data_IF_310537061319
#
_entry.id   IF_310537061319
#
_cell.length_a   1.000
_cell.length_b   1.000
_cell.length_c   1.000
_cell.angle_alpha   90.00
_cell.angle_beta   90.00
_cell.angle_gamma   90.00
#
_symmetry.space_group_name_H-M   'P 1'
#
loop_
_entity.id
_entity.type
_entity.pdbx_description
1 polymer ?
#
# COMPACT_ATOMS: atom_id res chain seq x y z
N UNK A 1 -27.91 2.43 -13.07
CA UNK A 1 -27.52 2.23 -12.80
C UNK A 1 -26.17 3.19 -13.03
N UNK A 2 -24.80 3.51 -11.84
CA UNK A 2 -23.93 4.08 -12.27
C UNK A 2 -22.89 3.12 -13.71
N UNK A 3 -22.16 4.09 -13.84
CA UNK A 3 -20.99 3.57 -14.81
C UNK A 3 -19.72 3.42 -13.75
N UNK A 4 -19.12 2.61 -14.22
CA UNK A 4 -17.81 1.84 -13.30
C UNK A 4 -15.84 2.86 -14.19
N UNK A 5 -15.77 3.54 -12.97
CA UNK A 5 -14.41 4.04 -13.18
C UNK A 5 -13.70 3.39 -12.40
N UNK A 6 -12.48 2.80 -12.64
CA UNK A 6 -11.40 2.04 -12.24
C UNK A 6 -10.30 2.71 -12.45
N UNK A 7 -9.60 3.45 -11.28
CA UNK A 7 -7.90 3.19 -11.44
C UNK A 7 -7.54 2.65 -10.24
N UNK A 8 -6.05 2.90 -10.51
CA UNK A 8 -5.24 2.16 -9.40
C UNK A 8 -3.65 2.84 -9.08
N UNK A 9 -2.80 2.75 -8.06
CA UNK A 9 -1.52 2.68 -8.23
C UNK A 9 -1.26 4.24 -8.44
N UNK A 10 -1.84 5.33 -7.79
CA UNK A 10 -1.56 6.57 -8.34
C UNK A 10 -0.34 7.51 -7.00
N UNK A 11 0.07 6.41 -6.45
CA UNK A 11 0.99 6.71 -4.92
C UNK A 11 1.49 8.25 -4.95
N UNK A 12 -0.09 8.91 -4.66
CA UNK A 12 0.56 10.33 -4.13
C UNK A 12 1.27 10.51 -2.29
N UNK A 13 2.15 11.39 -2.50
CA UNK A 13 3.09 11.57 -1.61
C UNK A 13 4.51 10.46 -1.23
N UNK A 14 4.54 10.15 -2.46
CA UNK A 14 5.79 9.29 -3.15
C UNK A 14 7.38 10.45 -3.17
N UNK A 15 6.59 11.81 -3.61
CA UNK A 15 7.44 12.84 -3.66
C UNK A 15 8.03 13.30 -2.02
N UNK A 16 7.11 13.46 -0.98
CA UNK A 16 7.26 13.48 0.23
C UNK A 16 9.08 12.57 1.11
N UNK A 17 9.34 12.35 0.07
CA UNK A 17 9.99 11.34 1.26
C UNK A 17 11.99 12.36 1.38
N UNK A 18 12.55 12.27 2.32
CA UNK A 18 13.71 13.32 2.79
C UNK A 18 14.91 13.39 1.20
N UNK A 19 14.59 12.34 0.52
CA UNK A 19 15.64 12.74 -0.43
C UNK A 19 14.64 12.70 -2.16
N UNK A 20 13.86 13.37 -2.14
CA UNK A 20 13.03 12.85 -3.36
C UNK A 20 14.06 13.75 -4.49
N UNK A 21 13.72 12.94 -5.46
CA UNK A 21 13.97 12.73 -6.91
C UNK A 21 13.24 14.26 -7.66
N UNK A 22 13.56 14.42 -8.60
CA UNK A 22 12.89 15.74 -9.99
C UNK A 22 11.64 14.68 -10.07
N UNK A 23 12.07 13.62 -10.72
CA UNK A 23 11.12 12.73 -11.41
C UNK A 23 9.58 12.18 -10.44
N UNK A 24 9.70 12.59 -9.20
CA UNK A 24 8.62 12.06 -8.39
C UNK A 24 8.14 13.77 -7.65
N UNK A 25 8.91 14.30 -7.96
CA UNK A 25 8.32 15.55 -7.81
C UNK A 25 7.23 16.34 -9.48
N UNK A 26 8.11 15.66 -10.54
CA UNK A 26 7.10 15.90 -11.59
C UNK A 26 6.12 15.18 -11.85
N UNK A 27 6.25 14.16 -11.21
CA UNK A 27 4.90 12.86 -11.50
C UNK A 27 3.66 14.03 -10.45
N UNK A 28 4.39 14.16 -8.77
CA UNK A 28 2.91 14.57 -8.22
C UNK A 28 2.56 16.20 -8.62
N UNK A 29 3.47 16.76 -9.96
CA UNK A 29 2.72 18.11 -10.47
C UNK A 29 1.97 17.55 -11.41
N UNK A 30 2.19 16.74 -12.75
CA UNK A 30 1.44 16.31 -13.27
C UNK A 30 0.05 15.65 -13.02
N UNK A 31 0.55 14.41 -11.84
CA UNK A 31 -0.93 14.23 -11.36
C UNK A 31 -1.81 15.62 -10.47
N UNK A 32 -1.56 16.46 -9.98
CA UNK A 32 -2.22 18.17 -9.99
C UNK A 32 -2.87 18.30 -11.03
N UNK A 33 -2.55 17.94 -12.31
CA UNK A 33 -3.37 18.54 -13.09
C UNK A 33 -4.01 17.45 -14.44
N UNK A 34 -3.47 16.09 -13.90
CA UNK A 34 -4.37 15.27 -15.17
C UNK A 34 -5.87 14.44 -14.03
N UNK A 35 -5.62 14.26 -13.03
CA UNK A 35 -6.74 13.94 -12.41
C UNK A 35 -7.74 14.68 -12.39
N UNK A 36 -7.31 15.97 -11.89
CA UNK A 36 -8.72 16.73 -11.72
C UNK A 36 -9.36 16.66 -13.11
N UNK A 37 -8.30 16.96 -14.25
CA UNK A 37 -8.42 17.38 -15.79
C UNK A 37 -9.96 15.61 -15.90
N UNK A 38 -9.46 14.59 -15.53
CA UNK A 38 -10.05 13.63 -15.85
C UNK A 38 -10.92 13.52 -15.34
N UNK A 39 -11.15 13.37 -13.98
CA UNK A 39 -12.56 13.34 -13.03
C UNK A 39 -13.59 14.66 -13.85
N UNK A 40 -13.10 15.96 -14.06
CA UNK A 40 -14.41 16.33 -14.57
C UNK A 40 -14.45 16.66 -15.80
N UNK A 41 -13.94 15.52 -17.26
CA UNK A 41 -14.34 14.85 -18.03
C UNK A 41 -15.70 13.76 -17.74
N UNK A 42 -15.66 12.88 -17.01
CA UNK A 42 -16.36 11.93 -16.47
C UNK A 42 -16.94 12.43 -15.73
N UNK A 43 -17.41 13.52 -14.83
CA UNK A 43 -18.53 14.32 -13.89
C UNK A 43 -19.24 15.07 -15.16
N UNK A 44 -18.50 15.30 -16.30
CA UNK A 44 -19.98 16.15 -17.07
C UNK A 44 -20.92 15.10 -17.72
N UNK A 45 -19.96 13.74 -18.24
CA UNK A 45 -20.88 12.98 -18.79
C UNK A 45 -21.83 12.15 -18.82
N UNK A 46 -22.05 12.13 -17.26
CA UNK A 46 -22.87 11.16 -16.88
C UNK A 46 -22.06 11.10 -14.79
N UNK A 47 -23.19 10.17 -14.23
CA UNK A 47 -23.00 9.35 -12.85
C UNK A 47 -22.00 8.26 -12.76
N UNK A 48 -21.03 8.12 -12.41
CA UNK A 48 -20.30 7.09 -12.21
C UNK A 48 -19.86 6.54 -10.81
N UNK A 49 -19.60 5.85 -10.34
CA UNK A 49 -18.76 4.88 -9.19
C UNK A 49 -17.47 4.99 -9.78
N UNK A 50 -16.34 5.91 -9.02
CA UNK A 50 -14.71 5.73 -9.64
C UNK A 50 -14.29 4.97 -7.89
N UNK A 51 -14.01 3.73 -8.20
CA UNK A 51 -13.29 2.56 -7.76
C UNK A 51 -11.73 3.20 -8.16
N UNK A 52 -11.03 3.42 -6.68
CA UNK A 52 -9.79 3.39 -6.63
C UNK A 52 -9.30 1.73 -5.76
N UNK A 53 -8.37 1.04 -6.85
CA UNK A 53 -8.25 -0.44 -6.78
C UNK A 53 -6.78 -0.46 -5.69
N UNK A 54 -6.74 0.09 -4.59
CA UNK A 54 -5.45 0.50 -3.72
C UNK A 54 -4.73 1.54 -4.42
N UNK A 55 -3.62 1.70 -3.29
CA UNK A 55 -2.26 2.64 -3.43
C UNK A 55 -2.49 3.68 -4.37
N UNK A 56 -3.90 4.31 -3.58
CA UNK A 56 -3.76 5.58 -3.73
C UNK A 56 -2.98 6.81 -3.09
N UNK A 57 -2.48 5.84 -2.08
CA UNK A 57 -1.68 7.34 -0.94
C UNK A 57 -0.37 6.11 -0.80
N UNK A 58 0.84 7.00 -0.79
CA UNK A 58 1.91 6.27 -0.59
C UNK A 58 2.70 6.56 0.83
N UNK A 59 1.85 5.86 1.76
CA UNK A 59 2.42 5.68 3.11
C UNK A 59 3.76 5.80 3.39
N UNK A 60 4.51 5.00 2.81
CA UNK A 60 5.88 4.53 2.58
C UNK A 60 6.91 5.66 2.60
N UNK A 61 6.31 5.97 1.30
CA UNK A 61 7.30 7.31 1.29
C UNK A 61 7.30 8.64 2.16
N UNK A 62 6.26 8.53 3.22
CA UNK A 62 6.06 9.66 4.08
C UNK A 62 6.95 9.67 5.32
N UNK A 63 7.66 10.41 5.93
CA UNK A 63 8.56 10.28 6.57
C UNK A 63 8.46 11.40 8.06
N UNK A 64 6.67 11.47 8.42
CA UNK A 64 6.28 11.88 9.35
C UNK A 64 6.07 11.22 10.55
N UNK A 65 6.25 11.93 12.46
CA UNK A 65 5.97 11.19 13.63
C UNK A 65 7.19 10.29 13.85
N UNK A 66 7.21 9.86 14.78
CA UNK A 66 7.98 8.87 16.05
C UNK A 66 7.43 7.71 16.35
N UNK A 67 8.00 6.34 16.07
CA UNK A 67 7.86 5.69 16.73
C UNK A 67 7.15 4.87 17.72
N UNK A 68 7.52 5.93 18.65
CA UNK A 68 6.90 5.83 19.97
C UNK A 68 5.03 6.40 19.93
N UNK A 69 4.46 7.14 19.07
CA UNK A 69 3.46 7.74 18.56
C UNK A 69 2.49 6.52 18.55
N UNK A 70 1.38 6.96 18.96
CA UNK A 70 0.02 6.31 18.61
C UNK A 70 0.14 6.42 16.77
N UNK A 71 -0.05 4.92 16.32
CA UNK A 71 0.49 4.81 14.90
C UNK A 71 -1.08 5.15 13.95
N UNK A 72 -1.97 5.70 14.80
CA UNK A 72 -3.35 5.77 13.80
C UNK A 72 -3.34 7.54 13.92
N UNK A 73 -2.91 8.25 14.98
CA UNK A 73 -2.45 9.82 14.71
C UNK A 73 -1.83 9.79 14.18
N UNK A 74 -0.54 9.06 13.62
CA UNK A 74 0.36 9.35 12.89
C UNK A 74 -0.03 9.44 11.78
N UNK A 75 -0.90 8.37 11.19
CA UNK A 75 -0.91 7.99 9.79
C UNK A 75 -2.09 9.11 9.39
N UNK A 76 -3.40 9.86 10.42
CA UNK A 76 -3.65 10.94 10.20
C UNK A 76 -2.84 11.99 9.59
N UNK A 77 -1.91 12.38 10.31
CA UNK A 77 -1.02 13.20 10.11
C UNK A 77 -0.50 12.98 8.46
N UNK A 78 0.34 11.98 8.44
CA UNK A 78 0.65 11.63 6.96
C UNK A 78 -0.35 11.52 5.96
N UNK A 79 -1.50 11.67 6.02
CA UNK A 79 -2.42 11.81 4.89
C UNK A 79 -2.51 12.79 4.87
N UNK A 80 -3.23 14.14 5.61
CA UNK A 80 -3.28 15.47 5.65
C UNK A 80 -1.89 16.41 5.11
N UNK A 81 -0.84 15.57 5.42
CA UNK A 81 0.34 15.94 4.35
C UNK A 81 0.47 15.69 3.45
N UNK A 82 0.00 14.84 3.25
CA UNK A 82 -0.44 14.43 1.37
C UNK A 82 -1.13 15.36 0.86
N UNK A 83 -2.91 14.94 0.92
CA UNK A 83 -3.83 16.16 0.59
C UNK A 83 -3.41 17.81 0.91
N UNK A 84 -2.67 18.08 1.33
CA UNK A 84 -2.15 19.01 1.64
C UNK A 84 -1.20 20.11 0.19
N UNK A 85 -0.30 18.52 0.21
CA UNK A 85 1.00 18.54 -0.81
C UNK A 85 -0.03 18.66 -2.27
N UNK A 86 -1.18 17.99 -2.70
CA UNK A 86 -2.45 17.87 -3.58
C UNK A 86 -3.41 18.38 -3.75
N UNK A 87 -3.82 19.80 -3.36
CA UNK A 87 -5.00 20.57 -3.27
C UNK A 87 -5.91 20.46 -4.46
N UNK A 88 -5.43 20.19 -5.75
CA UNK A 88 -6.18 20.11 -6.54
C UNK A 88 -6.96 19.16 -6.76
N UNK A 89 -6.40 17.74 -6.84
CA UNK A 89 -6.57 16.71 -6.49
C UNK A 89 -8.03 16.71 -5.76
N UNK A 90 -7.53 17.28 -4.22
CA UNK A 90 -8.82 17.20 -3.44
C UNK A 90 -10.00 17.80 -4.12
N UNK A 91 -9.59 18.92 -4.18
CA UNK A 91 -10.79 20.24 -5.00
C UNK A 91 -11.54 18.90 -5.68
N UNK A 92 -11.33 18.56 -6.82
CA UNK A 92 -11.37 17.55 -7.68
C UNK A 92 -12.18 16.03 -7.28
N UNK A 93 -11.96 15.67 -6.18
CA UNK A 93 -12.71 14.61 -5.44
C UNK A 93 -13.80 15.05 -5.04
N UNK A 94 -13.49 16.27 -4.36
CA UNK A 94 -14.90 16.92 -4.02
C UNK A 94 -15.77 17.19 -5.02
N UNK A 95 -15.57 18.19 -5.57
CA UNK A 95 -16.43 18.50 -7.07
C UNK A 95 -16.98 17.18 -7.83
N UNK A 96 -16.00 16.39 -7.88
CA UNK A 96 -16.77 15.16 -8.53
C UNK A 96 -17.95 14.21 -7.70
N UNK A 97 -17.49 14.15 -6.51
CA UNK A 97 -18.78 13.78 -4.92
C UNK A 97 -19.84 14.84 -5.37
N UNK A 98 -20.02 16.02 -5.22
CA UNK A 98 -20.81 17.21 -5.28
C UNK A 98 -21.90 17.45 -6.42
N UNK A 99 -20.98 16.39 -7.57
CA UNK A 99 -21.93 16.06 -9.28
C UNK A 99 -22.98 15.11 -8.61
N UNK A 100 -22.78 14.31 -7.45
CA UNK A 100 -23.58 13.16 -7.20
C UNK A 100 -23.04 11.52 -7.37
N UNK A 101 -21.38 11.71 -7.94
CA UNK A 101 -20.66 10.91 -8.21
C UNK A 101 -20.22 10.40 -6.91
N UNK A 102 -19.81 8.95 -6.85
CA UNK A 102 -19.24 8.19 -5.46
C UNK A 102 -17.97 7.55 -5.54
N UNK A 103 -17.56 7.26 -4.46
CA UNK A 103 -16.20 7.04 -4.57
C UNK A 103 -15.89 5.89 -3.61
N UNK A 104 -14.82 5.07 -4.24
CA UNK A 104 -14.95 3.94 -3.36
C UNK A 104 -13.54 3.40 -2.96
N UNK A 105 -12.51 3.69 -2.11
CA UNK A 105 -10.79 2.86 -2.10
C UNK A 105 -10.93 1.86 -1.65
N UNK A 106 -10.60 0.95 -2.21
CA UNK A 106 -9.65 -0.59 -1.88
C UNK A 106 -8.59 -0.22 -1.29
N UNK A 107 -8.34 -0.96 -0.29
CA UNK A 107 -6.98 -0.72 0.30
C UNK A 107 -5.91 -1.43 -0.78
N UNK A 108 -5.00 -0.69 -0.56
CA UNK A 108 -4.08 -1.21 -1.46
C UNK A 108 -2.64 -1.71 -0.31
N UNK A 109 -1.12 -2.08 -0.58
CA UNK A 109 -0.32 -2.33 0.11
C UNK A 109 0.37 -1.20 0.71
N UNK A 110 0.57 0.22 -0.08
CA UNK A 110 0.92 1.14 0.25
C UNK A 110 0.01 2.03 0.97
N UNK A 111 -0.93 2.00 0.99
CA UNK A 111 -2.47 2.30 1.72
C UNK A 111 -3.22 1.68 3.15
N UNK A 112 -2.65 0.67 3.24
CA UNK A 112 -2.96 -0.40 3.96
C UNK A 112 -3.39 0.70 5.41
N UNK A 113 -2.82 2.27 5.75
CA UNK A 113 -3.67 2.72 6.94
C UNK A 113 -4.92 3.03 6.50
N UNK A 114 -5.58 2.65 5.42
CA UNK A 114 -7.33 2.70 5.26
C UNK A 114 -7.80 1.39 5.90
N UNK A 115 -7.11 0.94 6.65
CA UNK A 115 -7.71 -0.72 7.67
C UNK A 115 -7.87 0.36 9.07
N UNK A 116 -7.17 1.80 9.04
CA UNK A 116 -7.67 2.16 10.64
C UNK A 116 -8.71 3.18 10.26
N UNK A 117 -9.61 2.89 11.53
CA UNK A 117 -11.34 4.16 11.14
C UNK A 117 -10.82 5.35 10.95
N UNK A 118 -9.99 5.99 11.99
CA UNK A 118 -9.34 6.81 11.66
C UNK A 118 -8.73 7.87 10.48
N UNK A 119 -8.27 7.30 10.02
CA UNK A 119 -7.67 7.72 8.62
C UNK A 119 -8.55 7.49 7.56
N UNK A 120 -9.83 6.93 7.66
CA UNK A 120 -10.85 6.72 6.67
C UNK A 120 -11.94 7.98 6.92
N UNK A 121 -12.00 8.06 8.28
CA UNK A 121 -12.84 9.33 8.67
C UNK A 121 -12.00 10.70 8.34
N UNK A 122 -10.72 10.58 8.55
CA UNK A 122 -9.94 12.28 8.35
C UNK A 122 -9.96 12.28 6.67
N UNK A 123 -9.99 11.21 5.56
CA UNK A 123 -10.02 11.48 4.26
C UNK A 123 -11.31 11.83 3.78
N UNK A 124 -12.69 11.21 4.61
CA UNK A 124 -13.97 11.55 4.49
C UNK A 124 -14.23 13.04 5.09
N UNK A 125 -13.81 13.29 6.06
CA UNK A 125 -14.13 15.02 6.38
C UNK A 125 -12.93 16.19 5.58
N UNK A 126 -12.07 15.75 5.06
CA UNK A 126 -11.82 16.24 4.03
C UNK A 126 -12.49 16.47 2.53
N UNK A 127 -13.40 15.53 2.27
CA UNK A 127 -14.10 15.20 1.18
C UNK A 127 -15.43 15.23 1.21
N UNK A 128 -16.25 15.28 2.42
CA UNK A 128 -17.68 15.51 2.40
C UNK A 128 -17.82 16.50 3.47
N UNK A 129 -17.90 17.79 2.74
CA UNK A 129 -18.84 19.14 3.35
C UNK A 129 -20.24 18.53 4.28
N UNK A 130 -20.33 18.47 5.77
CA UNK A 130 -20.89 18.25 5.99
C UNK A 130 -22.02 17.32 6.32
N UNK A 131 -21.20 15.97 6.13
CA UNK A 131 -21.91 14.37 6.54
C UNK A 131 -21.40 14.17 7.97
N UNK A 132 -22.55 13.29 8.63
CA UNK A 132 -22.06 12.67 9.96
C UNK A 132 -20.41 11.87 9.25
N UNK A 133 -19.47 12.51 10.28
CA UNK A 133 -18.07 11.43 10.39
C UNK A 133 -18.35 10.15 10.64
N UNK A 134 -19.02 10.35 11.86
CA UNK A 134 -19.02 9.26 12.76
C UNK A 134 -20.35 8.08 13.01
N UNK A 135 -21.13 8.10 11.38
CA UNK A 135 -21.77 7.12 11.10
C UNK A 135 -20.99 5.63 10.80
N UNK A 136 -21.24 4.99 11.23
CA UNK A 136 -20.70 3.29 10.96
C UNK A 136 -20.94 3.39 9.45
N UNK A 137 -21.32 3.75 8.63
CA UNK A 137 -21.75 3.56 7.59
C UNK A 137 -20.43 4.12 6.96
N UNK A 138 -18.95 4.91 6.78
CA UNK A 138 -18.14 5.25 6.51
C UNK A 138 -17.33 4.29 6.24
N UNK A 139 -17.06 3.38 7.10
CA UNK A 139 -16.11 2.17 7.54
C UNK A 139 -16.57 0.97 7.54
N UNK A 140 -17.97 0.76 7.75
CA UNK A 140 -18.75 -0.35 7.42
C UNK A 140 -17.55 -1.40 6.45
N UNK A 141 -17.40 -2.40 7.26
CA UNK A 141 -16.68 -3.26 6.62
C UNK A 141 -17.29 -4.16 5.20
N UNK A 142 -17.99 -3.61 4.70
CA UNK A 142 -19.12 -4.26 3.80
C UNK A 142 -19.77 -3.68 2.69
N UNK A 143 -19.06 -2.93 1.94
CA UNK A 143 -19.63 -2.41 0.83
C UNK A 143 -18.71 -3.37 -0.18
N UNK A 144 -19.55 -4.59 -0.66
CA UNK A 144 -18.86 -5.52 -1.44
C UNK A 144 -19.24 -5.46 -2.84
N UNK A 145 -20.50 -4.38 -3.19
CA UNK A 145 -21.34 -5.05 -4.74
C UNK A 145 -21.35 -3.51 -4.46
N UNK A 146 -20.98 -2.56 -5.56
CA UNK A 146 -20.96 -1.05 -6.07
C UNK A 146 -22.30 -0.68 -6.12
N UNK A 147 -23.46 -1.71 -6.14
CA UNK A 147 -24.72 -0.85 -6.90
C UNK A 147 -25.32 -0.42 -5.37
N UNK A 148 -24.68 -0.84 -4.27
CA UNK A 148 -25.13 -0.79 -2.48
C UNK A 148 -24.54 0.92 -1.79
N UNK A 149 -23.27 1.10 -2.93
CA UNK A 149 -22.99 2.46 -2.68
C UNK A 149 -23.98 3.82 -2.93
N UNK A 150 -24.64 4.66 -2.07
CA UNK A 150 -25.06 5.67 -2.64
C UNK A 150 -24.48 6.78 -3.26
N UNK A 151 -25.03 7.60 -3.86
CA UNK A 151 -24.37 8.81 -4.62
C UNK A 151 -24.22 9.81 -3.67
N UNK A 152 -22.91 10.54 -3.97
CA UNK A 152 -22.66 11.33 -3.36
C UNK A 152 -21.51 11.32 -2.51
N UNK A 153 -21.17 9.76 -1.97
CA UNK A 153 -20.66 9.00 -1.01
C UNK A 153 -19.59 8.50 -1.35
N UNK A 154 -18.14 8.76 -0.08
CA UNK A 154 -17.34 7.82 0.34
C UNK A 154 -16.95 6.63 0.45
N UNK A 155 -16.56 5.41 0.47
CA UNK A 155 -16.29 4.41 1.15
C UNK A 155 -15.11 4.26 1.11
N UNK A 156 -14.53 3.38 2.16
CA UNK A 156 -13.14 2.38 1.94
C UNK A 156 -13.54 1.01 2.59
N UNK A 157 -13.07 0.50 1.66
CA UNK A 157 -13.21 -1.21 1.10
C UNK A 157 -11.75 -2.02 1.56
N UNK A 158 -11.55 -3.16 2.73
CA UNK A 158 -10.78 -3.42 3.32
C UNK A 158 -10.08 -4.26 2.13
N UNK A 159 -10.91 -4.98 1.21
CA UNK A 159 -9.89 -6.20 0.13
C UNK A 159 -10.98 -5.90 -1.18
N UNK A 160 -12.15 -6.18 -1.73
CA UNK A 160 -13.18 -6.31 -2.48
C UNK A 160 -13.67 -5.66 -2.85
N UNK A 161 -14.26 -5.23 -4.50
CA UNK A 161 -15.19 -5.09 -4.46
C UNK A 161 -16.36 -5.52 -5.95
N UNK A 162 -17.36 -5.79 -5.98
CA UNK A 162 -17.73 -6.36 -7.26
C UNK A 162 -18.84 -5.85 -7.92
N UNK A 163 -19.14 -6.26 -9.14
CA UNK A 163 -19.85 -5.37 -10.44
C UNK A 163 -20.21 -5.62 -11.14
N UNK A 164 -21.62 -6.22 -11.43
CA UNK A 164 -21.86 -6.71 -12.96
C UNK A 164 -21.34 -8.03 -13.13
N UNK A 165 -20.55 -8.97 -12.14
CA UNK A 165 -19.67 -9.97 -12.57
C UNK A 165 -17.82 -9.88 -12.08
N UNK A 166 -17.58 -8.93 -12.36
CA UNK A 166 -16.48 -8.47 -11.98
C UNK A 166 -15.55 -8.77 -10.38
N UNK A 167 -14.88 -8.76 -10.31
CA UNK A 167 -14.05 -9.12 -8.73
C UNK A 167 -12.91 -7.99 -8.99
N UNK A 168 -13.11 -6.92 -8.22
CA UNK A 168 -12.15 -5.98 -8.18
C UNK A 168 -11.32 -5.82 -6.46
N UNK A 169 -10.13 -6.47 -7.01
CA UNK A 169 -8.98 -6.77 -5.69
C UNK A 169 -7.94 -5.43 -5.85
N UNK A 170 -6.87 -4.97 -5.13
CA UNK A 170 -5.57 -4.41 -5.05
C UNK A 170 -4.78 -5.59 -6.06
N UNK A 171 -4.69 -6.72 -5.45
CA UNK A 171 -3.91 -8.14 -6.10
C UNK A 171 -2.78 -8.13 -5.07
N UNK A 172 -1.91 -7.15 -4.46
CA UNK A 172 -0.65 -7.26 -3.37
C UNK A 172 -0.54 -8.77 -2.92
N UNK A 173 -2.15 -9.14 -2.19
CA UNK A 173 -1.86 -10.12 -1.96
C UNK A 173 -1.30 -11.50 -2.32
N UNK A 174 -1.15 -11.03 -3.62
CA UNK A 174 -0.59 -12.36 -4.46
C UNK A 174 0.80 -12.47 -4.83
N UNK A 175 1.66 -11.04 -4.11
CA UNK A 175 2.97 -11.26 -4.43
C UNK A 175 3.44 -11.00 -2.19
N UNK A 176 3.98 -12.37 -2.21
CA UNK A 176 4.55 -12.57 -0.89
C UNK A 176 5.35 -11.15 -0.48
N UNK A 177 5.85 -10.82 -1.35
CA UNK A 177 6.98 -9.69 -0.53
C UNK A 177 6.27 -8.54 -0.28
N UNK A 178 4.98 -8.50 -0.77
CA UNK A 178 3.65 -7.21 -0.29
C UNK A 178 3.07 -7.54 0.60
N UNK A 179 2.36 -9.03 0.35
CA UNK A 179 1.31 -9.34 1.87
C UNK A 179 1.93 -9.41 2.76
N UNK A 180 0.98 -9.29 3.89
CA UNK A 180 0.89 -9.63 4.83
C UNK A 180 -0.27 -10.66 5.88
N UNK A 181 0.26 -11.43 6.78
CA UNK A 181 -0.71 -12.19 7.42
C UNK A 181 -1.86 -11.25 7.99
N UNK A 182 -2.96 -12.06 8.12
CA UNK A 182 -4.67 -11.93 8.37
C UNK A 182 -4.10 -10.15 7.84
N UNK A 183 -4.43 -10.31 6.12
CA UNK A 183 -4.54 -8.72 5.82
C UNK A 183 -5.93 -7.82 5.97
N UNK A 184 -6.52 -8.23 7.12
CA UNK A 184 -8.26 -7.07 7.30
C UNK A 184 -7.34 -6.87 8.63
N UNK A 185 -6.31 -7.05 8.72
CA UNK A 185 -6.60 -6.30 10.29
C UNK A 185 -4.87 -7.06 10.55
N UNK A 186 -3.73 -6.71 9.72
CA UNK A 186 -2.24 -6.77 10.02
C UNK A 186 -1.89 -6.45 11.41
N UNK A 187 -2.34 -6.77 12.28
CA UNK A 187 -1.90 -5.40 13.22
C UNK A 187 -1.28 -5.84 14.96
N UNK A 188 -0.37 -5.46 15.31
CA UNK A 188 0.70 -5.88 16.63
C UNK A 188 0.67 -4.57 17.77
N UNK A 189 -0.19 -4.91 18.50
CA UNK A 189 -0.02 -3.76 19.49
C UNK A 189 -1.69 -2.42 19.28
N UNK A 190 -2.02 -2.66 18.26
CA UNK A 190 -2.53 -1.46 17.14
C UNK A 190 -1.76 -0.63 15.81
N UNK A 191 -0.44 -1.72 16.01
CA UNK A 191 -0.01 -1.02 15.13
C UNK A 191 0.47 -1.90 13.55
N UNK A 192 0.04 -1.66 12.41
CA UNK A 192 0.23 -1.98 11.38
C UNK A 192 1.79 -2.60 10.79
N UNK A 193 1.80 -3.76 10.96
CA UNK A 193 2.86 -4.89 10.89
C UNK A 193 2.99 -4.23 9.08
N UNK A 194 4.71 -4.41 9.23
CA UNK A 194 5.12 -4.07 7.58
C UNK A 194 5.10 -5.23 7.08
N UNK A 195 4.99 -5.23 5.65
CA UNK A 195 5.41 -6.34 4.61
C UNK A 195 7.24 -6.18 4.31
N UNK A 196 7.67 -7.32 3.71
CA UNK A 196 8.72 -7.28 3.72
C UNK A 196 9.37 -6.00 2.77
N UNK A 197 8.54 -6.21 1.68
CA UNK A 197 8.63 -4.78 0.89
C UNK A 197 8.71 -3.13 1.84
N UNK A 198 7.69 -2.89 2.15
CA UNK A 198 7.63 -1.82 3.27
C UNK A 198 9.19 -1.68 3.72
N UNK A 199 9.49 -2.94 4.35
CA UNK A 199 11.08 -2.81 5.38
C UNK A 199 11.72 -2.38 3.97
N UNK A 200 12.06 -3.13 3.04
CA UNK A 200 13.08 -2.62 1.54
C UNK A 200 12.78 -1.25 1.45
N UNK A 201 11.61 -0.40 1.32
CA UNK A 201 11.24 0.88 0.64
C UNK A 201 11.96 1.91 1.98
N UNK A 202 11.19 1.45 2.86
CA UNK A 202 11.64 2.21 3.88
C UNK A 202 13.64 2.11 4.05
N UNK A 203 13.88 1.08 4.47
CA UNK A 203 15.34 0.67 4.27
C UNK A 203 16.48 0.74 3.79
N UNK A 204 15.98 1.03 2.09
CA UNK A 204 17.20 0.68 1.56
C UNK A 204 16.40 2.27 0.19
N UNK A 205 15.46 1.44 -0.65
CA UNK A 205 15.34 2.78 -1.35
C UNK A 205 15.16 4.26 -1.46
N UNK A 206 14.16 4.06 0.03
CA UNK A 206 14.01 5.90 0.15
C UNK A 206 15.60 6.53 0.30
N UNK A 207 16.69 5.70 0.62
CA UNK A 207 17.40 6.12 1.05
C UNK A 207 18.96 6.29 0.10
N UNK A 208 18.32 5.60 -1.69
CA UNK A 208 19.13 5.32 -2.63
C UNK A 208 18.35 6.28 -3.72
N UNK A 209 18.19 7.33 -3.83
CA UNK A 209 17.96 8.59 -4.33
C UNK A 209 18.63 8.56 -6.10
N UNK A 210 19.98 7.79 -5.67
CA UNK A 210 20.82 7.67 -7.23
C UNK A 210 20.60 6.48 -8.06
N UNK A 211 19.37 5.29 -7.28
CA UNK A 211 19.24 4.62 -8.00
C UNK A 211 17.43 4.89 -8.96
N UNK A 212 17.21 4.91 -9.84
CA UNK A 212 16.68 4.88 -10.96
C UNK A 212 14.98 4.35 -10.45
N UNK A 213 14.28 4.46 -10.82
CA UNK A 213 12.60 4.29 -9.81
C UNK A 213 12.63 2.80 -11.15
N UNK A 214 12.73 2.64 -12.42
CA UNK A 214 12.47 2.06 -13.23
C UNK A 214 14.05 1.03 -13.84
N UNK A 215 15.02 1.18 -12.73
CA UNK A 215 16.25 0.41 -13.26
C UNK A 215 15.73 -0.92 -12.74
N UNK A 216 14.83 -1.40 -12.16
CA UNK A 216 14.81 -2.90 -12.21
C UNK A 216 14.53 -3.97 -13.30
N UNK A 217 13.63 -3.01 -14.20
CA UNK A 217 12.60 -3.14 -15.52
C UNK A 217 14.23 -3.18 -16.64
N UNK A 218 15.29 -2.22 -16.51
CA UNK A 218 16.05 -1.81 -17.50
C UNK A 218 17.67 -2.00 -17.11
N UNK A 219 17.89 -2.87 -15.59
CA UNK A 219 19.38 -3.22 -15.77
C UNK A 219 19.59 -4.59 -15.40
N UNK A 220 20.28 -5.17 -15.86
CA UNK A 220 20.62 -6.47 -15.67
C UNK A 220 21.56 -6.48 -13.93
N UNK A 221 21.76 -7.77 -13.73
CA UNK A 221 22.53 -7.44 -12.31
C UNK A 221 24.24 -7.03 -12.82
N UNK A 222 25.00 -7.26 -13.82
CA UNK A 222 25.98 -6.66 -14.38
C UNK A 222 26.21 -5.32 -14.47
N UNK A 223 25.02 -4.75 -14.74
CA UNK A 223 24.51 -3.52 -15.06
C UNK A 223 24.57 -2.26 -13.77
N UNK A 224 24.41 -3.48 -12.57
CA UNK A 224 24.05 -3.08 -11.53
C UNK A 224 25.38 -2.49 -10.97
N UNK A 225 26.18 -3.44 -11.18
CA UNK A 225 27.57 -4.19 -10.48
C UNK A 225 28.68 -2.58 -10.94
N UNK A 226 28.43 -2.57 -12.92
CA UNK A 226 29.38 -1.70 -13.74
C UNK A 226 28.65 -0.03 -13.13
N UNK A 227 27.73 0.37 -12.49
CA UNK A 227 27.06 1.50 -12.24
C UNK A 227 27.24 1.66 -10.64
N UNK A 228 27.73 0.90 -9.93
CA UNK A 228 27.95 0.89 -8.09
C UNK A 228 29.55 1.30 -8.90
N UNK A 229 30.39 0.20 -9.50
CA UNK A 229 32.13 0.71 -9.57
C UNK A 229 32.15 2.22 -10.16
N UNK A 230 31.31 2.40 -11.52
CA UNK A 230 31.50 3.73 -11.92
C UNK A 230 31.24 4.62 -10.78
N UNK A 231 30.86 4.95 -9.46
CA UNK A 231 30.50 5.47 -8.27
C UNK A 231 31.35 5.80 -7.15
N UNK A 232 32.67 4.80 -7.77
CA UNK A 232 33.92 4.90 -6.78
C UNK A 232 33.44 3.58 -5.45
N UNK A 233 34.58 3.27 -4.41
CA UNK A 233 34.49 2.59 -3.53
C UNK A 233 33.30 2.95 -2.43
N UNK A 234 33.30 4.24 -1.71
CA UNK A 234 32.80 5.10 -1.15
C UNK A 234 31.35 4.93 -1.47
N UNK A 235 30.94 4.80 -2.38
CA UNK A 235 29.42 4.41 -2.96
C UNK A 235 28.97 2.94 -2.49
N UNK A 236 30.21 2.26 -3.11
CA UNK A 236 29.74 0.39 -2.90
C UNK A 236 30.05 0.56 -1.37
N UNK A 237 30.64 0.80 -0.57
CA UNK A 237 30.63 0.55 0.87
C UNK A 237 28.99 1.11 1.58
N UNK A 238 28.79 2.08 0.84
CA UNK A 238 26.93 2.82 0.91
C UNK A 238 26.42 1.54 0.64
N UNK A 239 25.84 1.59 -0.53
CA UNK A 239 24.96 0.72 -0.68
C UNK A 239 25.30 -0.97 -0.06
N UNK A 240 26.13 -0.93 0.22
CA UNK A 240 26.04 -2.77 0.78
C UNK A 240 25.76 -2.28 2.56
N UNK A 241 26.46 -1.50 3.19
CA UNK A 241 25.94 -0.79 4.62
C UNK A 241 24.25 -0.87 4.13
N UNK A 242 23.34 -0.38 3.62
CA UNK A 242 21.72 0.24 3.52
C UNK A 242 21.44 -1.18 2.94
N UNK A 243 22.16 -1.85 2.22
CA UNK A 243 21.36 -3.31 2.13
C UNK A 243 21.53 -4.60 3.44
N UNK A 244 22.88 -4.33 4.53
CA UNK A 244 22.87 -5.27 4.90
C UNK A 244 21.81 -4.67 6.43
N UNK A 245 21.46 -3.42 6.21
CA UNK A 245 20.71 -2.78 7.26
C UNK A 245 19.03 -3.36 6.86
N UNK A 246 18.79 -3.67 5.52
CA UNK A 246 17.91 -3.37 5.28
C UNK A 246 17.32 -5.49 5.17
N UNK A 247 18.44 -6.17 5.15
CA UNK A 247 18.42 -7.72 5.27
C UNK A 247 18.02 -7.80 6.91
N UNK A 248 18.95 -6.68 7.57
CA UNK A 248 18.71 -7.16 8.90
C UNK A 248 17.48 -6.30 9.73
N UNK A 249 16.72 -5.62 9.16
CA UNK A 249 15.38 -5.57 9.38
C UNK A 249 14.31 -6.21 9.02
N UNK A 250 14.46 -7.38 7.72
CA UNK A 250 13.40 -7.89 7.65
C UNK A 250 13.71 -9.36 8.62
N UNK A 251 15.07 -9.66 8.56
CA UNK A 251 15.32 -10.68 9.83
C UNK A 251 14.78 -10.22 11.17
N UNK A 252 15.02 -8.70 11.47
CA UNK A 252 14.29 -8.60 12.63
C UNK A 252 12.55 -8.57 12.32
N UNK A 253 11.63 -8.42 11.76
CA UNK A 253 10.52 -8.31 11.16
C UNK A 253 10.20 -9.61 11.53
N UNK A 254 10.93 -11.00 11.02
CA UNK A 254 10.99 -12.26 11.41
C UNK A 254 11.50 -12.49 12.75
N UNK A 255 11.87 -12.15 13.24
CA UNK A 255 12.72 -13.02 14.58
C UNK A 255 11.83 -11.89 15.83
N UNK A 256 11.29 -10.93 15.66
CA UNK A 256 11.20 -9.64 16.79
C UNK A 256 9.85 -8.72 16.70
N UNK A 257 8.70 -9.26 15.96
CA UNK A 257 7.68 -8.91 15.92
C UNK A 257 6.89 -8.38 14.91
N UNK A 258 7.65 -8.67 13.52
CA UNK A 258 6.59 -8.78 12.43
C UNK A 258 5.60 -9.64 12.21
N UNK A 259 4.99 -10.12 13.44
CA UNK A 259 3.68 -10.93 12.99
C UNK A 259 2.90 -10.29 13.80
N UNK A 260 1.34 -10.71 13.43
CA UNK A 260 0.57 -10.09 13.96
C UNK A 260 0.32 -10.65 15.11
N UNK A 261 -0.32 -9.85 16.48
CA UNK A 261 -0.34 -10.58 17.44
C UNK A 261 -1.78 -11.09 17.58
N UNK A 262 -2.57 -11.74 18.94
CA UNK A 262 -3.19 -12.65 19.58
C UNK A 262 -4.40 -11.45 18.49
N UNK A 263 -4.46 -10.41 19.51
CA UNK A 263 -5.41 -9.22 19.14
C UNK A 263 -6.03 -9.25 17.86
N UNK A 264 -4.82 -8.82 16.84
CA UNK A 264 -4.81 -8.69 15.03
C UNK A 264 -5.65 -10.05 14.50
N UNK A 265 -5.03 -11.40 14.93
CA UNK A 265 -5.73 -12.41 14.00
C UNK A 265 -6.94 -12.45 14.36
N UNK A 266 -7.49 -11.95 15.89
CA UNK A 266 -8.79 -12.22 16.19
C UNK A 266 -9.77 -11.17 15.63
N UNK A 267 -9.35 -9.89 15.67
CA UNK A 267 -10.04 -9.07 14.79
C UNK A 267 -9.86 -9.27 13.37
N UNK A 268 -9.13 -10.05 13.13
CA UNK A 268 -8.80 -10.56 11.19
C UNK A 268 -10.41 -11.14 11.20
N UNK A 269 -10.19 -12.12 11.74
CA UNK A 269 -11.65 -13.18 11.58
C UNK A 269 -12.72 -12.56 11.80
N UNK A 270 -12.74 -11.72 12.75
CA UNK A 270 -13.69 -11.02 12.95
C UNK A 270 -14.85 -10.03 11.70
N UNK A 271 -13.37 -9.22 10.94
CA UNK A 271 -13.83 -9.07 9.89
C UNK A 271 -14.10 -9.40 8.48
N UNK A 272 -13.64 -10.98 8.58
CA UNK A 272 -13.63 -12.14 7.72
C UNK A 272 -15.20 -12.31 7.31
N UNK A 273 -15.54 -12.22 8.69
CA UNK A 273 -16.86 -13.01 8.80
C UNK A 273 -18.07 -11.75 8.23
N UNK A 274 -18.00 -10.74 8.55
CA UNK A 274 -18.32 -9.14 8.43
C UNK A 274 -18.44 -9.26 6.80
N UNK A 275 -17.01 -9.54 5.96
CA UNK A 275 -16.98 -9.06 5.06
C UNK A 275 -18.04 -10.41 4.02
N UNK A 276 -17.68 -12.04 4.39
CA UNK A 276 -18.34 -13.08 4.13
C UNK A 276 -19.88 -12.84 4.08
N UNK A 277 -20.81 -12.63 5.17
CA UNK A 277 -21.80 -11.95 5.44
C UNK A 277 -22.55 -11.03 4.26
N UNK A 278 -21.54 -9.85 4.32
CA UNK A 278 -21.95 -8.86 3.23
C UNK A 278 -21.81 -9.01 1.77
N UNK A 279 -20.63 -9.61 1.59
CA UNK A 279 -21.21 -10.62 0.07
C UNK A 279 -21.54 -11.51 -0.34
N UNK A 280 -22.54 -12.13 0.96
CA UNK A 280 -23.54 -13.47 0.71
C UNK A 280 -22.45 -14.60 0.26
N UNK A 281 -21.49 -14.08 0.50
CA UNK A 281 -20.30 -15.20 0.32
C UNK A 281 -20.22 -16.66 1.60
N UNK A 282 -20.12 -18.01 1.15
CA UNK A 282 -19.80 -19.05 2.35
C UNK A 282 -18.37 -18.63 2.74
N UNK A 283 -18.24 -18.23 3.88
CA UNK A 283 -17.09 -18.26 4.48
C UNK A 283 -15.49 -19.11 4.03
N UNK A 284 -16.37 -20.96 3.99
CA UNK A 284 -15.59 -21.51 3.11
C UNK A 284 -14.78 -21.80 1.85
N UNK A 285 -15.28 -20.70 0.86
CA UNK A 285 -15.25 -19.63 -0.39
C UNK A 285 -14.44 -18.60 -0.28
N UNK A 286 -14.41 -18.06 1.13
CA UNK A 286 -13.77 -16.68 1.09
C UNK A 286 -12.02 -17.18 2.50
N UNK A 287 -12.55 -18.41 2.81
CA UNK A 287 -11.20 -19.01 3.19
C UNK A 287 -10.37 -19.83 1.85
N UNK A 288 -11.15 -20.08 0.88
CA UNK A 288 -10.51 -21.06 -0.74
C UNK A 288 -9.75 -19.54 -1.19
N UNK A 289 -9.94 -18.69 -1.66
CA UNK A 289 -10.01 -17.11 -2.05
C UNK A 289 -8.39 -16.59 -1.47
N UNK A 290 -8.58 -16.57 0.04
CA UNK A 290 -7.27 -16.37 0.72
C UNK A 290 -6.24 -17.23 0.75
N UNK A 291 -6.46 -18.46 0.61
CA UNK A 291 -5.63 -19.77 0.68
C UNK A 291 -4.94 -19.81 -0.97
N UNK A 292 -5.60 -19.18 -2.01
CA UNK A 292 -5.03 -18.87 -3.45
C UNK A 292 -3.43 -17.71 -3.50
N UNK A 293 -3.83 -17.02 -2.58
CA UNK A 293 -2.66 -15.79 -2.25
C UNK A 293 -1.61 -17.24 -1.70
N UNK A 294 -0.19 -17.13 -2.25
CA UNK A 294 0.81 -17.62 -1.52
C UNK A 294 1.48 -17.11 0.32
N UNK A 295 2.19 -17.43 0.71
CA UNK A 295 1.96 -17.24 2.22
C UNK A 295 3.40 -16.08 1.96
N UNK A 296 3.38 -14.70 3.03
CA UNK A 296 4.19 -13.97 3.01
C UNK A 296 5.44 -14.10 2.87
N UNK A 297 6.27 -13.30 2.84
CA UNK A 297 7.97 -13.55 2.31
C UNK A 297 8.61 -14.10 4.12
N UNK A 298 7.78 -12.81 4.97
CA UNK A 298 8.07 -12.95 6.21
C UNK A 298 7.48 -13.58 6.90
N UNK A 299 6.25 -14.49 6.68
CA UNK A 299 6.52 -16.51 7.20
C UNK A 299 7.61 -16.87 7.74
N UNK A 300 8.42 -17.01 6.42
CA UNK A 300 10.20 -17.78 7.22
C UNK A 300 11.60 -17.02 6.31
N UNK A 301 12.30 -17.83 7.25
CA UNK A 301 13.38 -17.42 6.76
C UNK A 301 14.10 -17.43 5.51
N UNK A 302 13.40 -18.79 4.91
CA UNK A 302 13.92 -19.03 3.31
C UNK A 302 13.34 -17.92 2.37
N UNK A 303 12.21 -17.20 2.77
CA UNK A 303 11.28 -16.46 1.93
C UNK A 303 12.16 -14.89 1.86
N UNK A 304 12.47 -14.28 3.37
CA UNK A 304 13.30 -13.37 3.57
C UNK A 304 14.58 -13.33 2.47
N UNK A 305 15.38 -14.65 2.70
CA UNK A 305 16.68 -14.99 1.97
C UNK A 305 16.70 -14.83 0.46
N UNK A 306 15.23 -15.40 -0.26
CA UNK A 306 15.24 -15.68 -1.52
C UNK A 306 14.79 -13.83 -2.36
N UNK A 307 13.69 -13.20 -1.06
CA UNK A 307 13.86 -12.12 -1.82
C UNK A 307 15.24 -10.53 -1.73
N UNK A 308 16.13 -11.10 -0.69
CA UNK A 308 17.05 -10.53 -1.06
C UNK A 308 18.23 -10.93 -1.81
N UNK A 309 18.14 -12.27 -2.64
CA UNK A 309 18.81 -12.74 -3.23
C UNK A 309 20.10 -13.17 -2.34
N UNK A 310 19.86 -13.52 -1.37
CA UNK A 310 21.06 -13.77 -0.26
C UNK A 310 21.22 -15.62 -0.46
N UNK A 311 20.33 -16.24 -1.25
CA UNK A 311 20.66 -17.69 -0.64
C UNK A 311 21.34 -17.92 -2.12
N UNK A 312 21.39 -16.85 -3.12
CA UNK A 312 22.47 -17.40 -4.59
C UNK A 312 23.44 -16.31 -4.19
N UNK A 313 23.76 -16.00 -3.21
CA UNK A 313 24.90 -15.16 -2.91
C UNK A 313 25.96 -16.39 -1.31
N UNK A 314 24.86 -17.25 -0.67
CA UNK A 314 25.26 -18.37 -0.23
C UNK A 314 25.81 -19.51 -1.20
N UNK A 315 24.75 -19.71 -1.82
CA UNK A 315 24.92 -20.73 -3.20
C UNK A 315 26.42 -20.19 -3.60
N UNK A 316 26.71 -19.57 -4.03
CA UNK A 316 27.94 -19.31 -4.43
C UNK A 316 29.16 -19.32 -3.64
N UNK A 317 29.27 -19.34 -2.57
CA UNK A 317 29.66 -19.27 -1.54
C UNK A 317 30.37 -20.59 -0.81
N UNK A 318 29.25 -21.54 -0.81
CA UNK A 318 29.44 -22.60 -0.27
C UNK A 318 30.38 -23.84 -1.01
N UNK A 319 30.91 -23.74 -2.39
CA UNK A 319 31.86 -24.42 -3.13
C UNK A 319 33.43 -23.92 -3.04
N UNK A 320 33.01 -22.83 -2.60
CA UNK A 320 34.57 -22.06 -1.96
C UNK A 320 34.48 -22.52 -0.44
N UNK A 321 33.84 -22.90 0.48
CA UNK A 321 34.12 -22.96 1.72
C UNK A 321 34.21 -24.70 1.55
N UNK A 322 34.07 -25.91 1.08
CA UNK A 322 33.67 -26.85 0.94
C UNK A 322 34.96 -27.90 0.08
N UNK A 323 36.20 -26.60 -0.59
CA UNK A 323 37.14 -26.90 -1.04
C UNK A 323 37.80 -27.28 0.11
N UNK A 324 38.48 -28.04 0.48
CA UNK A 324 39.23 -28.65 1.07
C UNK A 324 41.04 -28.11 0.76
N UNK A 325 41.35 -27.24 1.42
CA UNK A 325 42.50 -26.30 1.39
C UNK A 325 43.78 -27.83 0.90
#
# INVERSE_FOLDING_TARGET
MRDLLLISDLHLGSHLKPRSRGEYVHLAIRLEEILPQFLDHYARDGRWQLVVNGDFIDFWNIEIGEAKEDPEQVAVQRLHAVLDAYPRVEDALISFLDAGNSIVFVAGNHDAEFLYPAVCRAMADRLMSGGDPDGEALTTTGVTVLDEVEAGTVRFVPWFVRDGGAWIEHGHLFDPACSTHAQLSPTRGGRLVKSVAEVATRRFTNRMPEIDYDAADKFSTMDYVRWAVARGWRFMVRVLFLYLRMVGGMLALWARGGRVDKAGRAAHEERLAKVAKNAGLQMSALMALQNMAPPPSSASVGGVLSVTALDLALSALTPVLLTPL
#
